data_IF_955156174823
#
_entry.id   IF_955156174823
#
_cell.length_a   1.000
_cell.length_b   1.000
_cell.length_c   1.000
_cell.angle_alpha   90.00
_cell.angle_beta   90.00
_cell.angle_gamma   90.00
#
_symmetry.space_group_name_H-M   'P 1'
#
loop_
_entity.id
_entity.type
_entity.pdbx_description
1 polymer ?
#
# COMPACT_ATOMS: atom_id res chain seq x y z
N UNK A 1 -66.47 -87.73 111.33
CA UNK A 1 -64.97 -87.22 111.65
C UNK A 1 -64.69 -86.04 111.67
N UNK A 2 -64.40 -85.90 112.40
CA UNK A 2 -64.07 -84.33 112.58
C UNK A 2 -62.85 -83.62 111.38
N UNK A 3 -63.24 -82.99 110.63
CA UNK A 3 -61.70 -81.86 110.31
C UNK A 3 -61.38 -81.09 111.72
N UNK A 4 -60.05 -81.39 111.46
CA UNK A 4 -59.50 -80.42 112.60
C UNK A 4 -58.88 -79.41 111.90
N UNK A 5 -59.06 -78.38 112.37
CA UNK A 5 -57.97 -76.98 111.99
C UNK A 5 -57.09 -77.05 111.92
N UNK A 6 -56.28 -76.50 110.63
CA UNK A 6 -54.98 -76.42 110.56
C UNK A 6 -55.09 -75.04 111.55
N UNK A 7 -53.70 -75.41 112.18
CA UNK A 7 -53.20 -74.64 113.43
C UNK A 7 -52.80 -73.46 112.57
N UNK A 8 -52.89 -72.43 112.81
CA UNK A 8 -52.76 -70.88 111.85
C UNK A 8 -51.23 -70.47 112.43
N UNK A 9 -51.07 -71.17 113.30
CA UNK A 9 -48.99 -70.77 113.57
C UNK A 9 -48.46 -71.75 112.76
N UNK A 10 -49.03 -73.32 112.26
CA UNK A 10 -48.53 -73.83 111.39
C UNK A 10 -48.45 -73.53 109.96
N UNK A 11 -49.63 -72.96 109.68
CA UNK A 11 -49.34 -72.30 108.44
C UNK A 11 -49.11 -71.38 108.60
N UNK A 12 -48.30 -70.22 109.04
CA UNK A 12 -48.21 -69.15 108.72
C UNK A 12 -46.31 -69.35 108.94
N UNK A 13 -45.82 -70.52 109.38
CA UNK A 13 -44.57 -71.12 109.92
C UNK A 13 -44.31 -71.35 108.12
N UNK A 14 -44.94 -72.72 107.85
CA UNK A 14 -44.68 -72.78 106.37
C UNK A 14 -44.74 -71.68 105.47
N UNK A 15 -45.80 -70.88 105.51
CA UNK A 15 -45.73 -69.71 104.35
C UNK A 15 -44.61 -68.79 104.62
N UNK A 16 -43.94 -69.09 105.93
CA UNK A 16 -42.74 -67.74 106.54
C UNK A 16 -41.91 -68.85 105.43
N UNK A 17 -41.23 -69.81 105.87
CA UNK A 17 -40.52 -70.98 105.57
C UNK A 17 -40.54 -70.85 103.52
N UNK A 18 -41.75 -70.96 102.97
CA UNK A 18 -41.92 -70.30 101.37
C UNK A 18 -41.32 -69.50 100.94
N UNK A 19 -41.75 -67.67 101.64
CA UNK A 19 -40.81 -66.93 101.29
C UNK A 19 -39.91 -67.07 101.52
N UNK A 20 -38.66 -66.94 102.47
CA UNK A 20 -37.80 -67.30 102.74
C UNK A 20 -36.68 -68.33 101.57
N UNK A 21 -37.65 -69.41 101.28
CA UNK A 21 -37.26 -69.97 100.11
C UNK A 21 -37.37 -69.21 98.88
N UNK A 22 -38.66 -68.62 98.30
CA UNK A 22 -38.49 -67.85 97.06
C UNK A 22 -37.49 -66.96 97.46
N UNK A 23 -37.73 -65.69 98.75
CA UNK A 23 -36.66 -64.90 98.48
C UNK A 23 -35.08 -65.40 97.96
N UNK A 24 -34.99 -66.63 98.35
CA UNK A 24 -33.32 -67.17 97.87
C UNK A 24 -33.12 -67.73 96.30
N UNK A 25 -34.36 -68.20 96.22
CA UNK A 25 -34.30 -68.62 94.45
C UNK A 25 -34.35 -67.24 93.96
N UNK A 26 -35.19 -66.28 94.45
CA UNK A 26 -35.53 -64.34 93.62
C UNK A 26 -34.06 -64.31 93.75
N UNK A 27 -33.17 -64.07 94.74
CA UNK A 27 -31.77 -63.28 94.86
C UNK A 27 -30.78 -64.60 94.02
N UNK A 28 -31.15 -65.76 93.97
CA UNK A 28 -30.14 -67.04 92.65
C UNK A 28 -30.46 -66.45 91.29
N UNK A 29 -31.95 -66.25 90.84
CA UNK A 29 -32.32 -65.93 89.47
C UNK A 29 -32.18 -64.80 89.17
N UNK A 30 -31.70 -63.54 89.96
CA UNK A 30 -30.96 -62.44 90.15
C UNK A 30 -29.68 -62.47 89.96
N UNK A 31 -28.75 -63.50 90.56
CA UNK A 31 -27.70 -63.56 90.24
C UNK A 31 -27.24 -63.85 88.63
N UNK A 32 -28.28 -64.69 88.56
CA UNK A 32 -27.85 -66.03 87.05
C UNK A 32 -28.31 -64.69 86.36
N UNK A 33 -29.09 -63.78 85.85
CA UNK A 33 -29.72 -62.89 85.02
C UNK A 33 -28.20 -61.80 85.05
N UNK A 34 -27.99 -61.32 86.28
CA UNK A 34 -26.86 -60.27 86.12
C UNK A 34 -25.65 -60.90 85.84
N UNK A 35 -25.34 -62.10 85.67
CA UNK A 35 -23.81 -62.92 85.11
C UNK A 35 -24.86 -63.00 83.56
N UNK A 36 -25.39 -63.18 83.26
CA UNK A 36 -26.04 -63.27 81.42
C UNK A 36 -25.80 -61.66 81.37
N UNK A 37 -26.13 -60.95 81.82
CA UNK A 37 -25.59 -59.65 81.21
C UNK A 37 -24.71 -59.49 81.25
N UNK A 38 -23.69 -59.83 82.09
CA UNK A 38 -22.04 -59.40 82.29
C UNK A 38 -21.83 -60.20 80.92
N UNK A 39 -22.27 -61.36 80.67
CA UNK A 39 -21.72 -62.30 79.75
C UNK A 39 -22.04 -61.79 78.20
N UNK A 40 -23.28 -61.00 78.02
CA UNK A 40 -23.80 -60.04 77.02
C UNK A 40 -22.73 -58.88 76.62
N UNK A 41 -22.46 -58.31 78.03
CA UNK A 41 -21.45 -57.09 77.82
C UNK A 41 -20.20 -57.26 77.58
N UNK A 42 -19.58 -59.12 78.16
CA UNK A 42 -18.13 -58.98 77.11
C UNK A 42 -18.05 -59.28 76.08
N UNK A 43 -19.04 -59.97 75.57
CA UNK A 43 -19.58 -60.50 74.06
C UNK A 43 -19.79 -59.45 72.57
N UNK A 44 -21.00 -58.36 73.77
CA UNK A 44 -20.62 -57.17 72.93
C UNK A 44 -19.25 -56.33 72.87
N UNK A 45 -18.64 -56.11 74.04
CA UNK A 45 -16.93 -55.12 74.09
C UNK A 45 -16.17 -56.49 73.05
N UNK A 46 -15.72 -57.66 72.87
CA UNK A 46 -15.51 -57.89 72.03
C UNK A 46 -15.73 -58.39 70.67
N UNK A 47 -16.99 -58.05 70.45
CA UNK A 47 -16.91 -57.45 68.92
C UNK A 47 -17.04 -56.24 68.30
N UNK A 48 -17.02 -55.15 69.63
CA UNK A 48 -16.72 -54.29 68.79
C UNK A 48 -15.07 -53.70 69.21
N UNK A 49 -14.16 -54.83 69.82
CA UNK A 49 -12.40 -55.03 69.46
C UNK A 49 -12.94 -55.42 68.06
N UNK A 50 -13.14 -56.07 67.49
CA UNK A 50 -12.79 -56.97 66.15
C UNK A 50 -13.51 -55.94 65.31
N UNK A 51 -14.53 -55.05 65.51
CA UNK A 51 -14.83 -53.84 64.56
C UNK A 51 -14.05 -53.06 64.91
N UNK A 52 -13.23 -52.72 65.93
CA UNK A 52 -12.36 -51.61 65.67
C UNK A 52 -10.80 -52.16 65.17
N UNK A 53 -10.58 -53.17 65.07
CA UNK A 53 -9.50 -53.66 64.45
C UNK A 53 -9.40 -53.83 62.96
N UNK A 54 -10.84 -53.73 62.38
CA UNK A 54 -11.15 -54.27 60.83
C UNK A 54 -11.05 -52.36 60.80
N UNK A 55 -11.41 -51.40 61.12
CA UNK A 55 -11.28 -50.08 60.94
C UNK A 55 -9.66 -49.73 61.38
N UNK A 56 -9.18 -50.02 62.07
CA UNK A 56 -7.42 -49.79 62.20
C UNK A 56 -7.20 -50.54 60.83
N UNK A 57 -6.97 -51.64 60.45
CA UNK A 57 -6.76 -51.76 58.88
C UNK A 57 -7.20 -51.65 58.09
N UNK A 58 -8.44 -50.82 58.06
CA UNK A 58 -9.29 -49.79 56.86
C UNK A 58 -7.94 -48.77 56.93
N UNK A 59 -7.76 -47.88 58.00
CA UNK A 59 -7.25 -46.55 57.85
C UNK A 59 -5.44 -46.63 57.28
N UNK A 60 -5.54 -47.86 58.24
CA UNK A 60 -3.63 -48.46 57.71
C UNK A 60 -3.87 -48.43 56.03
N UNK A 61 -4.68 -48.48 54.95
CA UNK A 61 -5.03 -48.89 53.64
C UNK A 61 -4.86 -47.62 53.34
N UNK A 62 -5.92 -46.42 54.26
CA UNK A 62 -5.97 -45.17 53.45
C UNK A 62 -4.60 -44.69 53.95
N UNK A 63 -3.69 -44.33 54.66
CA UNK A 63 -2.41 -44.43 54.45
C UNK A 63 -1.59 -44.52 53.85
N UNK A 64 -1.52 -45.89 53.31
CA UNK A 64 -0.90 -46.37 51.92
C UNK A 64 -1.34 -45.82 50.73
N UNK A 65 -2.83 -45.20 50.61
CA UNK A 65 -3.12 -44.49 49.73
C UNK A 65 -2.61 -43.43 49.28
N UNK A 66 -2.80 -42.44 50.65
CA UNK A 66 -2.37 -41.04 50.68
C UNK A 66 -1.01 -40.78 50.29
N UNK A 67 -0.05 -41.93 50.99
CA UNK A 67 1.41 -42.19 50.47
C UNK A 67 1.89 -42.17 49.06
N UNK A 68 0.78 -43.18 48.17
CA UNK A 68 1.08 -43.05 46.64
C UNK A 68 0.34 -42.08 46.40
N UNK A 69 -0.56 -40.99 46.61
CA UNK A 69 -1.18 -39.77 46.17
C UNK A 69 -0.25 -38.64 46.22
N UNK A 70 0.26 -39.02 47.35
CA UNK A 70 1.72 -37.53 47.57
C UNK A 70 2.42 -38.02 46.59
N UNK A 71 3.39 -39.29 46.24
CA UNK A 71 4.29 -39.81 45.19
C UNK A 71 3.63 -39.46 43.48
N UNK A 72 2.28 -39.88 43.51
CA UNK A 72 1.57 -39.44 42.47
C UNK A 72 1.86 -37.59 42.25
N UNK A 73 1.07 -36.92 42.68
CA UNK A 73 1.16 -35.64 42.55
C UNK A 73 2.67 -34.90 43.04
N UNK A 74 3.75 -35.89 42.92
CA UNK A 74 5.28 -34.91 42.89
C UNK A 74 5.93 -35.70 41.59
N UNK A 75 5.54 -36.94 41.01
CA UNK A 75 5.44 -37.03 39.42
C UNK A 75 4.75 -36.57 38.89
N UNK A 76 3.86 -35.52 39.03
CA UNK A 76 3.22 -34.88 37.96
C UNK A 76 4.00 -33.31 38.10
N UNK A 77 4.57 -32.88 39.33
CA UNK A 77 5.01 -32.06 39.16
C UNK A 77 6.50 -31.61 38.70
N UNK A 78 7.03 -33.21 38.80
CA UNK A 78 8.32 -32.89 37.68
C UNK A 78 7.93 -32.87 36.31
N UNK A 79 7.05 -33.52 35.89
CA UNK A 79 6.70 -34.12 34.49
C UNK A 79 6.20 -32.64 34.32
N UNK A 80 5.35 -31.03 35.09
CA UNK A 80 5.29 -29.89 34.75
C UNK A 80 6.52 -29.83 34.11
N UNK A 81 7.44 -29.83 35.38
CA UNK A 81 8.89 -28.87 35.32
C UNK A 81 9.59 -29.17 33.82
N UNK A 82 9.75 -30.53 33.68
CA UNK A 82 10.34 -31.12 32.25
C UNK A 82 9.47 -30.45 31.42
N UNK A 83 8.34 -30.56 31.35
CA UNK A 83 7.62 -30.28 29.58
C UNK A 83 7.76 -28.10 29.90
N UNK A 84 7.86 -27.39 31.00
CA UNK A 84 8.49 -26.25 31.16
C UNK A 84 9.78 -25.87 30.36
N UNK A 85 10.76 -26.48 31.06
CA UNK A 85 11.75 -26.81 30.21
C UNK A 85 11.78 -27.12 29.14
N UNK A 86 11.45 -28.26 28.18
CA UNK A 86 11.23 -28.54 27.47
C UNK A 86 10.51 -27.04 26.10
N UNK A 87 9.69 -26.27 26.44
CA UNK A 87 9.18 -25.14 25.95
C UNK A 87 10.27 -23.82 25.99
N UNK A 88 11.01 -23.78 27.28
CA UNK A 88 12.06 -22.88 27.03
C UNK A 88 13.46 -23.45 25.84
N UNK A 89 13.62 -24.51 26.35
CA UNK A 89 14.67 -24.89 25.76
C UNK A 89 14.79 -25.39 23.88
N UNK A 90 13.51 -25.36 23.90
CA UNK A 90 13.16 -26.00 21.85
C UNK A 90 13.26 -24.83 21.16
N UNK A 91 13.88 -24.94 20.35
CA UNK A 91 14.45 -23.84 19.12
C UNK A 91 13.46 -22.87 18.79
N UNK A 92 12.28 -23.31 18.52
CA UNK A 92 11.06 -22.38 18.21
C UNK A 92 10.28 -22.10 19.69
N UNK A 93 11.31 -21.40 20.45
CA UNK A 93 10.83 -21.07 21.32
C UNK A 93 10.67 -19.06 20.62
N UNK A 94 10.00 -18.17 22.07
CA UNK A 94 9.56 -17.26 22.23
C UNK A 94 10.41 -16.02 21.40
N UNK A 95 11.84 -16.34 21.95
CA UNK A 95 12.91 -15.83 21.45
C UNK A 95 12.96 -15.70 19.89
N UNK A 96 13.32 -17.10 19.20
CA UNK A 96 12.86 -17.03 17.88
C UNK A 96 11.61 -15.96 16.93
N UNK A 97 11.05 -15.92 17.54
CA UNK A 97 9.61 -15.08 17.25
C UNK A 97 10.31 -13.61 17.10
N UNK A 98 10.06 -13.54 18.53
CA UNK A 98 10.69 -12.38 18.50
C UNK A 98 11.87 -11.66 17.86
N UNK A 99 12.74 -12.15 17.45
CA UNK A 99 14.09 -12.15 16.99
C UNK A 99 13.85 -12.04 15.22
N UNK A 100 12.76 -12.64 14.81
CA UNK A 100 11.84 -13.08 13.34
C UNK A 100 11.26 -11.80 13.09
N UNK A 101 10.53 -11.38 14.22
CA UNK A 101 9.25 -10.05 13.96
C UNK A 101 10.60 -9.09 13.80
N UNK A 102 11.71 -8.77 14.68
CA UNK A 102 12.56 -7.72 14.25
C UNK A 102 13.18 -7.41 13.30
N UNK A 103 13.23 -8.62 12.41
CA UNK A 103 13.98 -8.59 11.40
C UNK A 103 12.72 -8.45 9.97
N UNK A 104 12.11 -8.94 10.05
CA UNK A 104 10.51 -8.91 9.21
C UNK A 104 10.07 -7.95 9.07
N UNK A 105 10.39 -7.01 10.34
CA UNK A 105 9.69 -5.66 10.45
C UNK A 105 10.33 -4.77 9.80
N UNK A 106 11.77 -5.06 10.02
CA UNK A 106 12.52 -3.85 9.46
C UNK A 106 12.73 -4.32 7.47
N UNK A 107 13.09 -5.41 6.87
CA UNK A 107 12.33 -5.86 5.76
C UNK A 107 11.56 -5.51 5.32
N UNK A 108 10.04 -5.94 5.87
CA UNK A 108 8.60 -4.83 5.52
C UNK A 108 8.67 -4.07 5.10
N UNK A 109 9.41 -2.83 6.25
CA UNK A 109 9.27 -0.71 5.71
C UNK A 109 10.01 -1.06 4.65
N UNK A 110 11.05 -1.10 4.73
CA UNK A 110 12.11 -0.81 3.66
C UNK A 110 11.35 -0.97 2.14
N UNK A 111 10.70 -2.45 2.23
CA UNK A 111 10.49 -3.07 0.79
C UNK A 111 8.91 -1.39 0.57
N UNK A 112 8.32 -1.60 1.51
CA UNK A 112 7.10 -0.47 1.44
C UNK A 112 7.73 0.84 0.99
N UNK A 113 8.53 1.13 1.49
CA UNK A 113 9.26 3.02 1.43
C UNK A 113 9.55 2.90 -0.14
N UNK A 114 10.81 1.48 -0.93
CA UNK A 114 10.35 1.36 -2.34
C UNK A 114 9.82 1.23 -3.02
N UNK A 115 8.76 0.34 -2.71
CA UNK A 115 7.73 0.22 -3.58
C UNK A 115 6.33 1.66 -3.57
N UNK A 116 6.29 2.28 -2.96
CA UNK A 116 5.58 3.84 -2.80
C UNK A 116 6.16 4.29 -3.45
N UNK A 117 7.85 4.92 -3.87
CA UNK A 117 8.42 5.46 -4.76
C UNK A 117 8.31 5.25 -6.19
N UNK A 118 7.90 3.72 -6.65
CA UNK A 118 7.22 3.42 -7.64
C UNK A 118 6.12 3.64 -8.03
N UNK A 119 5.21 3.69 -7.15
CA UNK A 119 3.73 3.89 -7.18
C UNK A 119 3.69 5.32 -7.37
N UNK A 120 3.99 6.20 -6.76
CA UNK A 120 4.49 7.52 -7.15
C UNK A 120 4.95 8.19 -8.35
N UNK A 121 5.70 7.23 -8.50
CA UNK A 121 7.04 7.38 -10.27
C UNK A 121 5.03 7.50 -11.40
N UNK A 122 4.44 6.20 -11.33
CA UNK A 122 3.37 5.75 -12.26
C UNK A 122 2.40 6.79 -12.07
N UNK A 123 2.37 7.52 -10.85
CA UNK A 123 0.59 8.22 -10.38
C UNK A 123 1.61 9.82 -11.65
N UNK A 124 2.84 9.97 -11.39
CA UNK A 124 3.90 10.96 -12.07
C UNK A 124 3.92 10.91 -13.31
N UNK A 125 4.00 9.60 -13.72
CA UNK A 125 3.93 8.86 -15.55
C UNK A 125 2.28 9.74 -16.12
N UNK A 126 1.34 9.18 -14.97
CA UNK A 126 -0.04 8.92 -15.48
C UNK A 126 -0.81 10.38 -15.73
N UNK A 127 -0.11 11.34 -14.83
CA UNK A 127 -0.28 12.53 -14.28
C UNK A 127 0.51 13.54 -15.81
N UNK A 128 1.19 13.41 -16.55
CA UNK A 128 2.26 13.64 -17.78
C UNK A 128 1.84 12.78 -18.91
N UNK A 129 1.09 12.16 -18.88
CA UNK A 129 0.26 11.34 -20.27
C UNK A 129 -0.86 11.91 -20.48
N UNK A 130 -1.87 11.90 -19.06
CA UNK A 130 -2.93 12.22 -18.89
C UNK A 130 -3.20 13.96 -19.09
N UNK A 131 -2.41 14.47 -19.11
CA UNK A 131 -2.27 16.11 -18.54
C UNK A 131 -3.24 16.76 -17.14
N UNK A 132 -3.50 15.99 -16.58
CA UNK A 132 -4.11 16.17 -15.41
C UNK A 132 -3.30 16.22 -13.93
N UNK A 133 -3.15 16.90 -13.77
CA UNK A 133 -2.11 17.22 -12.54
C UNK A 133 -2.92 17.57 -11.07
N UNK A 134 -4.25 17.33 -11.22
CA UNK A 134 -5.03 17.78 -10.02
C UNK A 134 -5.61 16.25 -9.22
N UNK A 135 -5.99 15.71 -10.07
CA UNK A 135 -6.38 14.10 -9.71
C UNK A 135 -4.97 13.84 -8.83
N UNK A 136 -5.44 13.04 -7.55
CA UNK A 136 -4.85 12.03 -7.01
C UNK A 136 -5.18 10.99 -6.47
N UNK A 137 -3.79 9.66 -6.93
CA UNK A 137 -4.58 8.58 -6.39
C UNK A 137 -3.89 7.87 -5.67
N UNK A 138 -2.74 8.18 -5.24
CA UNK A 138 -1.22 7.28 -3.75
C UNK A 138 -1.80 8.41 -2.56
N UNK A 139 -2.71 7.81 -1.95
CA UNK A 139 -2.39 8.44 -0.45
C UNK A 139 -0.98 8.61 0.19
N UNK A 140 -0.96 9.36 0.79
CA UNK A 140 -0.24 9.38 1.97
C UNK A 140 -0.58 8.38 3.19
N UNK A 141 -0.49 7.80 4.37
CA UNK A 141 -0.10 7.47 5.33
C UNK A 141 -1.44 6.42 5.28
N UNK A 142 -1.08 5.21 4.35
CA UNK A 142 -1.57 3.94 3.78
C UNK A 142 -1.03 2.78 5.19
N UNK A 143 0.56 3.92 5.50
CA UNK A 143 1.09 2.79 7.06
C UNK A 143 0.75 3.11 8.01
N UNK A 144 0.11 2.30 8.93
CA UNK A 144 -0.16 2.41 10.05
C UNK A 144 1.08 1.71 10.94
N UNK A 145 2.05 2.33 11.84
CA UNK A 145 2.68 2.09 12.57
C UNK A 145 2.24 1.02 14.13
N UNK A 146 1.02 1.66 14.43
CA UNK A 146 0.54 0.79 15.66
C UNK A 146 -0.06 -0.79 15.24
N UNK A 147 0.11 -1.15 13.92
CA UNK A 147 -0.66 -2.41 13.30
C UNK A 147 0.85 -2.99 12.77
N UNK A 148 1.88 -2.50 12.38
CA UNK A 148 3.13 -3.34 12.00
C UNK A 148 3.02 -2.92 10.17
N UNK A 149 1.83 -1.98 9.69
CA UNK A 149 1.38 -1.96 8.18
C UNK A 149 0.64 -3.14 7.62
N UNK A 150 0.50 -3.84 8.32
CA UNK A 150 0.05 -4.93 7.80
C UNK A 150 -0.83 -5.04 6.50
N UNK A 151 -1.99 -3.61 6.28
CA UNK A 151 -2.85 -3.13 5.39
C UNK A 151 -2.17 -2.74 3.71
N UNK A 152 -1.15 -2.10 4.19
CA UNK A 152 -0.36 -0.93 3.28
C UNK A 152 -0.22 -1.65 1.74
N UNK A 153 0.04 -2.89 1.62
CA UNK A 153 -0.07 -3.58 0.12
C UNK A 153 -1.72 -3.72 -0.16
N UNK A 154 -2.47 -3.94 0.69
CA UNK A 154 -4.16 -4.20 -0.03
C UNK A 154 -4.48 -2.70 -0.38
N UNK A 155 -3.94 -1.55 0.21
CA UNK A 155 -4.39 0.02 -0.04
C UNK A 155 -3.97 0.34 -0.99
N UNK A 156 -2.67 0.03 -1.29
CA UNK A 156 -1.88 0.52 -2.55
C UNK A 156 -2.34 0.37 -3.78
N UNK A 157 -2.18 -1.54 -3.60
CA UNK A 157 -2.92 -2.25 -4.74
C UNK A 157 -4.40 -1.66 -5.62
N UNK A 158 -5.41 -1.08 -4.26
CA UNK A 158 -6.39 -0.55 -4.12
C UNK A 158 -6.24 1.06 -5.16
N UNK A 159 -5.21 1.54 -4.84
CA UNK A 159 -4.86 2.62 -5.45
C UNK A 159 -4.36 2.48 -7.06
N UNK A 160 -3.90 1.69 -7.17
CA UNK A 160 -2.92 1.25 -8.57
C UNK A 160 -4.50 1.00 -9.55
N UNK A 161 -5.42 -0.24 -9.29
CA UNK A 161 -6.34 -0.68 -9.56
C UNK A 161 -7.48 0.99 -10.17
N UNK A 162 -7.87 1.72 -9.01
CA UNK A 162 -7.98 2.82 -8.89
C UNK A 162 -7.48 3.52 -10.65
N UNK A 163 -6.64 3.84 -10.50
CA UNK A 163 -5.71 4.85 -11.70
C UNK A 163 -5.82 4.02 -12.86
N UNK A 164 -5.78 2.95 -12.90
CA UNK A 164 -5.85 1.97 -14.42
C UNK A 164 -6.86 2.21 -14.62
N UNK A 165 -7.91 1.70 -13.87
CA UNK A 165 -9.36 2.03 -14.15
C UNK A 165 -9.78 3.76 -14.56
N UNK A 166 -9.09 4.65 -13.89
CA UNK A 166 -8.65 6.31 -14.33
C UNK A 166 -8.43 6.31 -15.92
N UNK A 167 -7.61 5.59 -16.09
CA UNK A 167 -6.39 5.64 -16.93
C UNK A 167 -7.61 5.11 -18.45
N UNK A 168 -8.15 3.91 -18.28
CA UNK A 168 -8.90 3.23 -19.36
C UNK A 168 -9.87 4.05 -19.88
N UNK A 169 -10.33 4.72 -18.69
CA UNK A 169 -11.36 5.57 -19.04
C UNK A 169 -11.56 6.81 -20.00
N UNK A 170 -9.92 7.44 -19.73
CA UNK A 170 -9.59 8.62 -20.48
C UNK A 170 -8.49 7.84 -22.07
N UNK A 171 -8.41 6.67 -22.19
CA UNK A 171 -7.79 6.09 -23.28
C UNK A 171 -8.49 5.59 -24.51
N UNK A 172 -8.88 7.04 -24.87
CA UNK A 172 -8.97 7.33 -26.28
C UNK A 172 -7.91 8.26 -26.87
N UNK A 173 -8.60 7.95 -28.37
CA UNK A 173 -8.00 8.69 -29.36
C UNK A 173 -8.19 9.86 -29.33
N UNK A 174 -7.12 10.99 -29.41
CA UNK A 174 -6.91 12.19 -29.15
C UNK A 174 -6.77 12.54 -30.72
N UNK A 175 -7.05 13.62 -30.48
CA UNK A 175 -6.59 14.81 -32.24
C UNK A 175 -5.59 14.15 -32.46
N UNK A 176 -5.21 13.62 -33.61
CA UNK A 176 -3.66 13.69 -33.81
C UNK A 176 -3.33 14.80 -35.08
N UNK A 177 -2.73 15.44 -34.63
CA UNK A 177 -2.52 16.75 -35.93
C UNK A 177 -0.93 16.64 -36.39
N UNK A 178 -0.41 17.34 -37.30
CA UNK A 178 0.34 17.41 -38.12
C UNK A 178 0.82 19.00 -38.47
N UNK A 179 1.82 19.74 -37.83
CA UNK A 179 2.12 21.15 -38.46
C UNK A 179 3.56 20.95 -38.70
N UNK A 180 3.40 21.66 -39.96
CA UNK A 180 4.72 22.10 -40.25
C UNK A 180 4.99 23.62 -40.68
N UNK A 181 5.65 24.16 -40.09
CA UNK A 181 6.49 25.43 -39.97
C UNK A 181 7.71 25.90 -40.28
N UNK A 182 7.39 26.41 -41.16
CA UNK A 182 8.71 27.12 -42.52
C UNK A 182 9.07 28.27 -41.51
N UNK A 183 10.52 28.32 -41.21
CA UNK A 183 10.80 29.34 -40.36
C UNK A 183 10.80 30.53 -40.88
N UNK A 184 11.06 30.63 -42.25
CA UNK A 184 11.16 31.81 -43.33
C UNK A 184 10.19 32.40 -43.31
N UNK A 185 8.42 31.92 -43.21
CA UNK A 185 7.48 32.28 -42.71
C UNK A 185 6.90 32.65 -41.90
N UNK A 186 7.48 31.71 -40.52
CA UNK A 186 7.02 32.63 -39.37
C UNK A 186 8.21 33.58 -38.52
N UNK A 187 9.26 34.65 -39.34
CA UNK A 187 9.71 35.45 -39.42
C UNK A 187 9.20 36.62 -40.30
N UNK A 188 8.41 36.25 -41.41
CA UNK A 188 7.77 37.18 -42.23
C UNK A 188 6.72 37.98 -41.81
N UNK A 189 5.65 36.60 -41.23
CA UNK A 189 4.37 37.26 -40.63
C UNK A 189 4.51 38.36 -39.30
N UNK A 190 3.91 38.86 -39.49
CA UNK A 190 3.26 40.58 -38.72
C UNK A 190 3.09 39.96 -37.50
N UNK A 191 4.70 40.25 -37.17
CA UNK A 191 4.83 40.19 -34.94
C UNK A 191 6.56 39.64 -34.15
N UNK A 192 6.92 39.17 -35.88
CA UNK A 192 8.40 38.24 -35.28
C UNK A 192 9.57 39.96 -35.23
N UNK A 193 9.68 40.15 -34.36
CA UNK A 193 11.18 40.78 -33.77
C UNK A 193 12.19 41.01 -35.17
N UNK A 194 12.53 40.03 -35.92
CA UNK A 194 13.84 39.67 -36.53
C UNK A 194 13.21 39.38 -37.90
N UNK A 195 13.46 39.43 -39.11
CA UNK A 195 13.84 39.23 -40.35
C UNK A 195 14.66 38.42 -40.64
N UNK A 196 13.93 37.16 -41.66
CA UNK A 196 14.53 35.89 -42.62
C UNK A 196 15.67 36.35 -42.22
N UNK A 197 16.21 37.15 -43.36
CA UNK A 197 17.82 37.49 -43.60
C UNK A 197 18.80 37.99 -42.51
N UNK A 198 18.06 38.87 -40.94
CA UNK A 198 18.46 38.77 -39.79
C UNK A 198 19.07 37.84 -39.09
N UNK A 199 18.29 36.51 -38.96
CA UNK A 199 17.88 35.67 -38.78
C UNK A 199 19.40 34.46 -39.08
N UNK A 200 19.30 34.43 -40.64
CA UNK A 200 20.34 33.62 -41.34
C UNK A 200 21.96 34.21 -41.12
N UNK A 201 21.90 35.92 -40.73
CA UNK A 201 23.13 36.26 -40.42
C UNK A 201 23.37 36.02 -39.24
N UNK A 202 22.33 35.91 -38.66
CA UNK A 202 22.57 35.44 -36.38
C UNK A 202 23.17 33.76 -36.93
N UNK A 203 22.25 32.77 -37.79
CA UNK A 203 22.95 31.90 -37.81
C UNK A 203 24.87 31.66 -38.05
N UNK A 204 24.83 32.10 -39.09
CA UNK A 204 26.34 32.53 -39.97
C UNK A 204 27.34 32.87 -38.87
N UNK A 205 26.63 34.14 -38.49
CA UNK A 205 27.95 34.65 -37.31
C UNK A 205 28.07 33.84 -36.21
N UNK A 206 26.81 33.70 -35.40
CA UNK A 206 26.74 33.35 -33.80
C UNK A 206 26.49 32.22 -34.04
N UNK A 207 25.84 31.02 -34.86
CA UNK A 207 25.45 29.54 -34.69
C UNK A 207 24.65 29.46 -34.25
N UNK A 208 23.40 30.38 -33.82
CA UNK A 208 22.21 30.29 -33.21
C UNK A 208 20.90 31.00 -34.33
N UNK A 209 20.27 30.07 -33.71
CA UNK A 209 18.49 30.90 -34.09
C UNK A 209 17.49 30.26 -33.14
N UNK A 210 16.97 31.73 -32.17
CA UNK A 210 15.92 31.47 -31.27
C UNK A 210 14.20 31.22 -32.04
N UNK A 211 13.71 30.46 -32.23
CA UNK A 211 12.30 31.14 -32.50
C UNK A 211 11.10 30.44 -31.67
N UNK A 212 10.02 31.12 -31.60
CA UNK A 212 8.77 30.89 -30.72
C UNK A 212 7.71 29.96 -31.71
N UNK A 213 7.32 29.14 -30.93
CA UNK A 213 5.86 29.03 -31.80
C UNK A 213 4.62 29.18 -30.63
N UNK A 214 4.11 30.46 -30.96
CA UNK A 214 3.06 31.00 -30.96
C UNK A 214 1.90 30.43 -30.70
N UNK A 215 1.05 30.69 -29.68
CA UNK A 215 -0.41 30.29 -29.81
C UNK A 215 -1.27 30.31 -31.64
N UNK A 216 -0.95 31.74 -32.16
CA UNK A 216 -1.68 31.83 -33.32
C UNK A 216 -1.01 31.06 -34.36
N UNK A 217 -0.37 30.15 -34.40
CA UNK A 217 0.27 29.14 -35.03
C UNK A 217 -0.27 27.71 -35.18
N UNK A 218 -1.14 27.78 -34.11
CA UNK A 218 -2.15 26.04 -34.30
C UNK A 218 -3.36 26.88 -34.25
N UNK A 219 -4.21 28.11 -33.64
CA UNK A 219 -5.05 28.21 -33.15
C UNK A 219 -6.00 29.09 -34.38
N UNK A 220 -4.72 29.18 -35.28
CA UNK A 220 -5.27 29.83 -36.70
C UNK A 220 -5.98 28.80 -37.79
N UNK A 221 -5.42 27.70 -37.75
CA UNK A 221 -5.64 26.35 -38.52
C UNK A 221 -6.73 25.88 -37.47
N UNK A 222 -7.08 25.60 -35.98
CA UNK A 222 -7.75 25.47 -35.68
C UNK A 222 -8.21 26.00 -33.80
N UNK A 223 -9.20 26.61 -33.40
CA UNK A 223 -9.20 27.68 -32.35
C UNK A 223 -9.81 27.18 -31.19
N UNK A 224 -10.70 25.60 -31.29
CA UNK A 224 -11.25 25.02 -30.13
C UNK A 224 -10.23 23.94 -29.64
N UNK A 225 -8.96 24.11 -29.90
CA UNK A 225 -8.41 22.66 -29.19
C UNK A 225 -7.49 23.25 -27.95
N UNK A 226 -7.37 22.65 -26.91
CA UNK A 226 -6.48 22.72 -25.72
C UNK A 226 -5.77 21.31 -25.58
N UNK A 227 -5.02 21.50 -24.12
CA UNK A 227 -4.19 20.46 -24.11
C UNK A 227 -3.42 19.78 -25.64
N UNK A 228 -2.85 21.08 -26.02
CA UNK A 228 -1.48 20.39 -26.73
C UNK A 228 -0.44 20.00 -26.83
N UNK A 229 -0.33 18.71 -26.78
CA UNK A 229 1.02 17.60 -26.30
C UNK A 229 1.66 17.35 -27.16
N UNK A 230 2.81 17.69 -27.59
CA UNK A 230 3.96 17.05 -28.30
C UNK A 230 3.68 15.61 -28.31
N UNK A 231 3.86 15.05 -29.87
CA UNK A 231 4.20 13.45 -29.42
C UNK A 231 5.76 13.39 -30.30
N UNK A 232 6.10 13.85 -31.65
CA UNK A 232 7.34 14.11 -31.97
C UNK A 232 7.39 15.61 -32.75
N UNK A 233 9.03 15.92 -32.52
CA UNK A 233 9.30 16.85 -33.65
C UNK A 233 10.68 16.34 -34.68
N UNK A 234 10.40 16.90 -35.79
CA UNK A 234 11.39 16.64 -36.57
C UNK A 234 11.81 17.65 -37.24
N UNK A 235 13.41 17.81 -37.64
CA UNK A 235 13.60 19.17 -38.29
C UNK A 235 14.03 18.77 -39.86
N UNK A 236 13.83 19.44 -40.75
CA UNK A 236 14.40 19.56 -42.17
C UNK A 236 15.42 20.78 -42.24
N UNK A 237 16.43 20.66 -43.04
CA UNK A 237 17.22 21.89 -43.15
C UNK A 237 17.25 21.33 -45.00
N UNK A 238 16.75 22.24 -45.66
CA UNK A 238 16.96 22.47 -47.53
C UNK A 238 18.25 23.00 -47.38
N UNK A 239 19.08 22.86 -47.35
CA UNK A 239 20.23 23.20 -47.58
C UNK A 239 21.49 22.12 -48.76
N UNK A 240 22.35 22.80 -49.02
CA UNK A 240 23.24 21.95 -50.65
C UNK A 240 24.04 21.19 -49.28
N UNK A 241 23.44 19.90 -49.58
CA UNK A 241 24.34 19.21 -48.05
C UNK A 241 25.13 18.48 -49.38
N UNK A 242 26.71 18.20 -48.69
CA UNK A 242 27.50 17.60 -49.98
C UNK A 242 27.94 15.51 -49.83
N UNK A 243 28.11 14.47 -50.71
CA UNK A 243 27.86 13.51 -50.12
C UNK A 243 28.79 13.21 -49.04
N UNK A 244 28.46 11.90 -48.00
CA UNK A 244 29.29 11.60 -46.85
C UNK A 244 29.15 13.28 -46.13
N UNK A 245 28.68 14.49 -46.53
CA UNK A 245 28.83 15.46 -45.05
C UNK A 245 27.92 15.17 -43.80
N UNK A 246 27.71 15.60 -43.14
CA UNK A 246 27.00 15.44 -42.05
C UNK A 246 26.56 17.20 -41.45
N UNK A 247 25.48 16.77 -40.97
CA UNK A 247 24.89 18.35 -40.66
C UNK A 247 24.67 18.09 -38.80
N UNK A 248 25.73 19.40 -38.46
CA UNK A 248 25.96 19.04 -37.20
C UNK A 248 25.07 20.38 -36.54
N UNK A 249 23.73 20.24 -35.53
CA UNK A 249 23.00 20.98 -35.02
C UNK A 249 21.96 20.50 -34.19
N UNK A 250 21.88 20.99 -32.81
CA UNK A 250 20.94 20.79 -31.74
C UNK A 250 20.07 21.68 -31.36
N UNK A 251 18.91 21.18 -31.47
CA UNK A 251 17.60 21.52 -31.03
C UNK A 251 17.33 21.57 -30.02
N UNK A 252 17.44 22.49 -28.67
CA UNK A 252 16.75 22.69 -27.64
C UNK A 252 15.40 23.51 -27.40
N UNK A 253 14.65 22.63 -26.68
CA UNK A 253 13.70 23.48 -26.11
C UNK A 253 13.27 24.10 -24.76
N UNK A 254 13.35 25.46 -25.04
CA UNK A 254 14.29 26.23 -23.84
C UNK A 254 12.83 26.15 -22.44
N UNK A 255 11.60 26.78 -23.37
CA UNK A 255 10.59 26.82 -22.66
C UNK A 255 9.41 26.21 -23.52
N UNK A 256 8.14 25.51 -22.79
CA UNK A 256 6.91 25.32 -23.15
C UNK A 256 5.75 25.41 -22.65
N UNK A 257 4.58 25.39 -22.87
CA UNK A 257 3.43 25.94 -22.08
C UNK A 257 1.60 24.81 -22.73
N UNK A 258 0.99 24.41 -21.97
CA UNK A 258 -0.20 23.36 -21.97
C UNK A 258 -1.13 23.76 -21.40
N UNK A 259 -1.82 24.56 -21.87
CA UNK A 259 -3.09 24.77 -21.29
C UNK A 259 -4.28 23.32 -21.26
N UNK A 260 -4.13 23.09 -19.70
CA UNK A 260 -4.66 22.11 -19.50
C UNK A 260 -6.47 22.03 -19.09
N UNK A 261 -6.84 22.73 -19.26
CA UNK A 261 -8.62 22.48 -19.28
C UNK A 261 -9.07 23.60 -20.44
N UNK A 262 -10.18 23.16 -20.80
CA UNK A 262 -10.88 24.71 -21.84
C UNK A 262 -10.92 25.85 -20.75
N UNK A 263 -10.47 26.75 -20.74
CA UNK A 263 -10.27 27.88 -19.64
C UNK A 263 -9.72 28.99 -20.54
N UNK A 264 -11.16 29.90 -21.12
CA UNK A 264 -10.27 31.30 -21.60
C UNK A 264 -10.11 32.31 -20.73
N UNK A 265 -9.98 32.07 -19.70
CA UNK A 265 -8.93 32.93 -18.61
C UNK A 265 -7.44 32.63 -19.11
N UNK A 266 -7.20 30.84 -19.27
CA UNK A 266 -5.87 30.64 -19.73
C UNK A 266 -5.68 31.07 -21.13
N UNK A 267 -6.52 31.32 -22.31
CA UNK A 267 -6.09 31.92 -23.92
C UNK A 267 -5.78 33.03 -23.46
N UNK A 268 -6.61 33.65 -22.37
CA UNK A 268 -6.61 35.46 -22.39
C UNK A 268 -4.73 35.83 -22.20
N UNK A 269 -4.69 35.22 -20.79
CA UNK A 269 -3.38 35.26 -20.55
C UNK A 269 -2.11 35.23 -21.42
N UNK A 270 -2.09 33.80 -22.52
CA UNK A 270 -1.32 33.47 -23.76
C UNK A 270 -1.48 34.43 -24.76
N UNK A 271 -2.55 35.65 -24.69
CA UNK A 271 -2.99 36.59 -25.95
C UNK A 271 -2.70 37.72 -25.00
N UNK A 272 -2.34 38.27 -24.06
CA UNK A 272 -1.79 38.98 -23.20
C UNK A 272 -3.06 40.43 -22.55
N UNK A 273 -4.25 39.69 -22.89
CA UNK A 273 -5.93 40.02 -22.63
C UNK A 273 -6.34 40.49 -21.54
N UNK A 274 -7.25 41.09 -21.52
CA UNK A 274 -7.62 41.49 -19.65
C UNK A 274 -8.25 40.31 -19.25
N UNK A 275 -9.00 40.11 -17.60
CA UNK A 275 -9.45 38.90 -17.46
C UNK A 275 -8.76 37.39 -17.35
N UNK A 276 -7.73 38.05 -17.18
CA UNK A 276 -6.07 36.58 -17.52
C UNK A 276 -5.93 35.64 -15.98
N UNK A 277 -5.69 34.39 -16.39
CA UNK A 277 -5.44 33.58 -15.07
C UNK A 277 -4.49 32.60 -15.50
N UNK A 278 -3.19 32.12 -14.86
CA UNK A 278 -2.35 31.23 -15.58
C UNK A 278 -2.78 29.68 -14.81
N UNK A 279 -3.39 29.73 -13.83
CA UNK A 279 -4.22 28.71 -12.80
C UNK A 279 -4.19 27.18 -13.65
N UNK A 280 -4.68 27.25 -14.97
CA UNK A 280 -4.63 25.96 -15.92
C UNK A 280 -3.46 25.85 -16.94
N UNK A 281 -2.79 26.68 -16.52
CA UNK A 281 -1.21 26.65 -17.60
C UNK A 281 0.00 26.06 -16.91
N UNK A 282 0.53 24.82 -17.46
CA UNK A 282 1.41 24.42 -17.18
C UNK A 282 2.76 24.78 -18.00
N UNK A 283 3.88 25.28 -17.28
CA UNK A 283 4.73 25.41 -17.54
C UNK A 283 5.70 24.34 -17.76
N UNK A 284 6.83 24.08 -18.16
CA UNK A 284 7.94 23.47 -18.50
C UNK A 284 7.93 22.20 -17.91
N UNK A 285 7.30 21.52 -18.15
CA UNK A 285 6.93 19.68 -17.68
C UNK A 285 8.55 19.14 -17.82
N UNK A 286 9.09 18.98 -18.51
CA UNK A 286 10.44 18.44 -19.06
C UNK A 286 11.20 20.01 -19.34
N UNK A 287 11.80 20.62 -18.49
CA UNK A 287 13.24 21.97 -18.99
C UNK A 287 14.16 21.15 -20.12
N UNK A 288 14.19 22.46 -20.90
CA UNK A 288 15.56 22.19 -21.51
C UNK A 288 16.22 20.68 -21.93
N UNK A 289 14.97 20.06 -23.06
CA UNK A 289 15.61 18.52 -23.57
C UNK A 289 16.20 19.83 -24.85
N UNK A 290 16.80 18.50 -25.61
CA UNK A 290 17.63 18.28 -26.47
C UNK A 290 18.11 17.66 -27.54
N UNK A 291 17.60 17.94 -28.82
CA UNK A 291 18.42 16.49 -29.65
C UNK A 291 19.14 17.33 -30.36
N UNK A 292 20.27 16.53 -31.13
CA UNK A 292 21.01 16.34 -32.09
C UNK A 292 20.62 15.76 -33.92
N UNK A 293 20.57 16.41 -34.50
CA UNK A 293 20.79 16.61 -35.87
C UNK A 293 21.77 15.78 -36.91
N UNK A 294 21.68 15.14 -37.45
CA UNK A 294 22.99 14.54 -38.20
C UNK A 294 22.76 14.33 -39.71
N UNK A 295 21.26 14.16 -40.18
CA UNK A 295 21.10 13.95 -41.79
C UNK A 295 20.43 15.06 -42.39
N UNK A 296 19.91 16.19 -41.53
CA UNK A 296 19.50 17.33 -42.10
C UNK A 296 18.07 17.24 -43.08
N UNK A 297 17.62 16.22 -42.64
CA UNK A 297 16.03 15.64 -43.79
C UNK A 297 15.55 15.15 -42.69
N UNK A 298 14.28 15.55 -42.00
CA UNK A 298 12.99 14.57 -41.36
C UNK A 298 14.04 13.99 -40.02
N UNK A 299 14.62 15.00 -39.47
CA UNK A 299 15.27 13.95 -38.70
C UNK A 299 14.81 14.52 -37.01
N UNK A 300 14.72 13.27 -36.14
CA UNK A 300 13.68 13.24 -34.71
C UNK A 300 14.85 13.43 -33.89
N UNK A 301 16.27 13.18 -34.34
CA UNK A 301 17.44 13.47 -32.99
C UNK A 301 17.29 11.57 -32.30
N UNK A 302 16.92 10.60 -33.18
CA UNK A 302 16.68 9.40 -32.07
C UNK A 302 17.58 8.69 -33.94
N UNK A 303 17.50 7.31 -34.02
CA UNK A 303 18.46 7.03 -34.33
C UNK A 303 17.43 6.22 -35.87
N UNK A 304 16.33 5.33 -34.87
CA UNK A 304 15.23 4.60 -35.13
C UNK A 304 13.93 5.65 -34.71
N UNK A 305 13.00 6.04 -34.92
CA UNK A 305 11.53 6.68 -34.61
C UNK A 305 11.11 4.89 -34.54
N UNK A 306 10.44 4.80 -33.26
CA UNK A 306 9.56 3.72 -33.15
C UNK A 306 8.72 4.43 -32.03
N UNK A 307 7.44 4.44 -32.57
CA UNK A 307 6.18 4.55 -31.49
C UNK A 307 5.65 3.28 -30.45
N UNK A 308 6.71 2.50 -30.34
CA UNK A 308 6.10 0.94 -29.43
C UNK A 308 7.35 1.01 -28.47
N UNK A 309 7.96 2.09 -28.28
CA UNK A 309 9.21 2.15 -27.53
C UNK A 309 8.62 2.24 -25.93
N UNK A 310 9.32 1.84 -25.07
CA UNK A 310 8.59 2.18 -23.63
C UNK A 310 9.07 3.17 -23.24
N UNK A 311 9.97 3.85 -23.61
CA UNK A 311 10.20 5.24 -23.10
C UNK A 311 9.56 6.48 -24.14
N UNK A 312 9.77 7.15 -23.52
CA UNK A 312 9.11 8.73 -24.24
C UNK A 312 10.28 9.60 -25.41
N UNK A 313 9.83 9.97 -26.32
CA UNK A 313 10.74 10.30 -27.77
C UNK A 313 10.73 11.60 -27.04
N UNK A 314 12.00 12.59 -27.54
CA UNK A 314 12.01 13.58 -27.31
C UNK A 314 11.06 14.47 -27.28
N UNK A 315 11.26 15.45 -26.54
CA UNK A 315 9.92 16.24 -26.75
C UNK A 315 8.14 16.33 -26.32
N UNK A 316 8.07 14.73 -26.23
CA UNK A 316 7.21 14.07 -26.37
C UNK A 316 6.48 14.58 -24.60
N UNK A 317 4.90 14.61 -25.03
CA UNK A 317 4.17 15.11 -23.42
C UNK A 317 4.12 16.51 -23.53
N UNK A 318 5.44 17.47 -23.81
CA UNK A 318 5.80 18.96 -23.75
C UNK A 318 4.90 19.47 -24.21
N UNK A 319 4.93 21.01 -24.21
CA UNK A 319 3.61 21.63 -24.68
C UNK A 319 3.66 22.48 -25.85
N UNK A 320 2.87 22.42 -26.96
CA UNK A 320 3.03 22.93 -28.04
C UNK A 320 3.55 24.11 -28.32
N UNK A 321 3.05 25.36 -27.49
CA UNK A 321 3.38 26.46 -27.45
C UNK A 321 4.43 26.37 -26.62
N UNK A 322 6.06 26.55 -27.73
CA UNK A 322 7.07 26.87 -27.11
C UNK A 322 8.35 27.54 -27.75
N UNK A 323 9.23 27.71 -26.79
CA UNK A 323 10.40 28.64 -27.05
C UNK A 323 11.98 27.59 -27.92
N UNK A 324 12.17 27.67 -28.97
CA UNK A 324 13.35 26.44 -29.08
C UNK A 324 14.02 27.59 -29.69
N UNK A 325 15.60 26.53 -29.53
CA UNK A 325 16.76 27.51 -29.81
C UNK A 325 17.30 26.39 -30.33
N UNK A 326 17.83 26.74 -31.77
CA UNK A 326 18.95 25.81 -32.70
C UNK A 326 19.71 26.66 -32.43
N UNK A 327 21.03 25.33 -32.28
CA UNK A 327 22.06 26.05 -32.43
C UNK A 327 22.74 24.84 -33.18
N UNK A 328 23.69 25.48 -34.36
CA UNK A 328 25.05 24.76 -35.16
C UNK A 328 26.46 24.89 -34.40
N UNK A 329 26.72 24.11 -33.51
CA UNK A 329 27.82 23.75 -32.84
C UNK A 329 29.26 23.38 -34.15
N UNK A 330 30.23 24.67 -34.02
CA UNK A 330 31.64 24.70 -34.99
C UNK A 330 30.54 25.27 -36.15
N UNK A 331 29.64 26.36 -36.51
CA UNK A 331 29.06 26.97 -37.71
C UNK A 331 30.13 27.58 -38.27
N UNK A 332 31.48 27.88 -38.27
CA UNK A 332 32.62 28.07 -39.00
C UNK A 332 32.73 27.36 -39.72
N UNK A 333 33.10 25.81 -39.75
CA UNK A 333 33.68 24.50 -40.20
C UNK A 333 32.15 24.00 -41.08
N UNK A 334 31.16 24.73 -40.83
CA UNK A 334 29.89 24.21 -41.77
C UNK A 334 29.77 25.49 -42.58
N UNK A 335 29.70 26.62 -42.84
CA UNK A 335 29.90 27.73 -43.30
C UNK A 335 28.90 27.65 -45.01
N UNK A 336 29.97 26.74 -45.53
CA UNK A 336 29.16 26.45 -47.04
C UNK A 336 27.88 26.01 -46.81
N UNK A 337 27.23 24.97 -46.11
CA UNK A 337 25.95 24.52 -46.26
C UNK A 337 25.03 25.17 -45.45
N UNK A 338 25.12 26.41 -44.51
CA UNK A 338 24.37 27.42 -43.83
C UNK A 338 24.45 28.48 -44.84
N UNK A 339 25.34 29.26 -45.35
CA UNK A 339 25.17 29.97 -46.59
C UNK A 339 24.07 29.54 -47.36
N UNK A 340 24.25 28.03 -47.97
CA UNK A 340 23.15 27.41 -49.31
C UNK A 340 21.51 27.26 -48.65
N UNK A 341 21.54 27.67 -46.87
CA UNK A 341 20.41 27.12 -46.30
C UNK A 341 18.96 28.18 -46.63
N UNK A 342 18.48 27.37 -47.68
CA UNK A 342 17.04 28.22 -48.13
C UNK A 342 15.75 28.47 -47.07
N UNK A 343 15.69 27.80 -45.58
CA UNK A 343 14.36 27.79 -44.74
C UNK A 343 15.11 26.93 -43.68
N UNK A 344 14.21 26.74 -42.97
CA UNK A 344 14.36 25.63 -41.70
C UNK A 344 13.01 25.62 -41.20
N UNK A 345 12.79 23.84 -41.64
CA UNK A 345 11.66 23.84 -41.47
C UNK A 345 11.36 22.62 -40.12
N UNK A 346 10.20 23.07 -39.52
CA UNK A 346 10.27 22.12 -38.24
C UNK A 346 9.11 21.21 -38.07
N UNK A 347 8.77 20.26 -38.47
CA UNK A 347 7.15 19.53 -38.31
C UNK A 347 7.33 19.07 -37.09
N UNK A 348 5.87 19.58 -36.76
CA UNK A 348 5.62 19.62 -35.05
C UNK A 348 3.99 18.40 -35.03
N UNK A 349 4.49 17.42 -34.81
CA UNK A 349 3.21 16.12 -34.67
C UNK A 349 2.69 16.05 -33.27
N UNK A 350 1.51 16.70 -32.89
CA UNK A 350 1.15 16.67 -31.36
C UNK A 350 -0.41 16.14 -31.25
N UNK A 351 -0.91 16.03 -30.26
CA UNK A 351 -2.39 15.63 -29.93
C UNK A 351 -2.80 16.91 -29.07
N UNK A 352 -4.11 17.18 -29.36
CA UNK A 352 -5.13 17.77 -28.60
C UNK A 352 -6.55 17.17 -28.38
N UNK A 353 -7.13 17.93 -27.51
CA UNK A 353 -8.34 17.88 -27.16
C UNK A 353 -9.52 19.21 -27.48
N UNK A 354 -10.52 18.80 -27.75
CA UNK A 354 -12.00 19.73 -28.35
C UNK A 354 -12.64 20.02 -26.92
N UNK A 355 -12.30 21.55 -27.12
CA UNK A 355 -12.78 22.65 -25.50
C UNK A 355 -14.49 22.80 -26.27
N UNK A 356 -15.14 22.22 -27.18
CA UNK A 356 -16.13 22.77 -27.99
C UNK A 356 -16.64 24.26 -28.31
N UNK A 357 -17.69 24.38 -29.37
CA UNK A 357 -17.91 25.71 -29.83
C UNK A 357 -17.88 27.06 -29.39
N UNK A 358 -18.14 27.30 -28.08
CA UNK A 358 -17.85 28.17 -26.92
C UNK A 358 -16.40 28.44 -26.92
N UNK A 359 -15.58 27.56 -26.54
CA UNK A 359 -14.17 27.65 -26.56
C UNK A 359 -13.87 28.06 -27.91
N UNK A 360 -13.55 27.60 -29.12
CA UNK A 360 -13.65 27.78 -30.20
C UNK A 360 -13.44 29.55 -30.42
N UNK A 361 -15.04 30.09 -30.35
CA UNK A 361 -15.98 31.10 -30.63
C UNK A 361 -14.63 32.44 -29.64
N UNK A 362 -14.71 31.70 -28.60
CA UNK A 362 -13.64 33.17 -27.60
C UNK A 362 -11.89 33.24 -28.59
N UNK A 363 -11.44 31.85 -29.08
CA UNK A 363 -10.07 32.04 -29.29
C UNK A 363 -10.43 33.08 -30.88
N UNK A 364 -11.13 32.65 -31.28
CA UNK A 364 -11.25 33.16 -33.04
C UNK A 364 -11.57 34.87 -32.57
N UNK A 365 -12.09 35.23 -31.45
CA UNK A 365 -12.09 36.73 -31.42
C UNK A 365 -11.33 37.12 -30.53
N UNK A 366 -9.59 36.16 -30.14
CA UNK A 366 -8.84 36.58 -29.29
C UNK A 366 -7.58 36.60 -30.80
N UNK A 367 -7.85 36.19 -32.15
CA UNK A 367 -6.93 35.98 -33.59
C UNK A 367 -7.24 37.30 -34.23
N UNK A 368 -8.66 37.80 -33.97
CA UNK A 368 -8.79 38.79 -35.07
C UNK A 368 -8.56 40.31 -34.51
N UNK A 369 -8.27 40.46 -33.17
CA UNK A 369 -7.74 41.40 -32.69
C UNK A 369 -6.85 41.78 -31.81
#
# INVERSE_FOLDING_TARGET
>A
MPHQPLNPYTLNLKAAADRIIADRLSTNEQYRRRREEWELQRDQAAAELEAIDEQIAAQRSAIEMVKVQIAQAGKAEQQAQDYYRFLKSRSTNAGLYQWLLSQMSTFYYQAYDAVVALCLNGEASWHYEMGDYQTRFIQPNVWFDNHFGLTAGEALRLQLLRMEAAWLKRFERRQELVRTVSLKQLFQQSGSEQTWDEALKGVIDEGVVNFELAPKVFDGDYPGHYLRQLVSVSVSLPALVGPYQEVRAVLTQVSSRTVLKADYRAMNELYGKPDSSPANILYNPRASQSICLSRGIDDHGVFQLDFNDDRYLPFEGTGALSHWELRFPRHGEQIDMLESLTDIIVQVRYTALDGGPDFAGHVEGLLDG
#
